data_IF_448237708286
#
_entry.id   IF_448237708286
#
_cell.length_a   1.000
_cell.length_b   1.000
_cell.length_c   1.000
_cell.angle_alpha   90.00
_cell.angle_beta   90.00
_cell.angle_gamma   90.00
#
_symmetry.space_group_name_H-M   'P 1'
#
loop_
_entity.id
_entity.type
_entity.pdbx_description
1 polymer ?
#
# COMPACT_ATOMS: atom_id res chain seq x y z
N UNK A 1 24.04 3.51 -24.13
CA UNK A 1 22.75 4.17 -24.50
C UNK A 1 22.41 4.75 -23.08
N UNK A 2 21.84 5.77 -22.74
CA UNK A 2 21.06 6.49 -21.78
C UNK A 2 19.69 6.22 -22.01
N UNK A 3 18.78 5.90 -20.59
CA UNK A 3 17.57 5.93 -20.83
C UNK A 3 17.33 6.58 -19.47
N UNK A 4 15.86 7.18 -19.86
CA UNK A 4 14.82 7.52 -18.81
C UNK A 4 13.92 7.00 -18.43
N UNK A 5 13.59 6.42 -18.01
CA UNK A 5 12.51 5.69 -16.98
C UNK A 5 11.67 6.37 -15.96
N UNK A 6 10.58 6.27 -16.19
CA UNK A 6 9.36 6.63 -14.73
C UNK A 6 8.70 5.63 -14.57
N UNK A 7 9.64 5.63 -13.27
CA UNK A 7 8.98 3.97 -12.16
C UNK A 7 8.17 4.71 -11.33
N UNK A 8 6.96 4.11 -10.33
CA UNK A 8 5.90 3.92 -9.92
C UNK A 8 6.19 2.71 -9.07
N UNK A 9 5.74 2.88 -7.67
CA UNK A 9 4.88 1.81 -6.72
C UNK A 9 3.22 1.79 -7.12
N UNK A 10 3.28 0.74 -7.05
CA UNK A 10 1.64 0.49 -7.48
C UNK A 10 1.16 -0.19 -6.04
N UNK A 11 -0.39 -0.19 -5.44
CA UNK A 11 -0.91 -0.77 -4.25
C UNK A 11 -2.19 -0.74 -4.90
N UNK A 12 -2.53 -2.26 -4.98
CA UNK A 12 -4.00 -2.83 -5.14
C UNK A 12 -4.84 -3.06 -3.98
N UNK A 13 -5.93 -1.83 -3.80
CA UNK A 13 -6.63 -2.00 -2.84
C UNK A 13 -8.27 -2.48 -3.54
N UNK A 14 -7.96 -4.26 -3.37
CA UNK A 14 -9.10 -4.70 -3.91
C UNK A 14 -10.45 -5.41 -2.10
N UNK A 15 -11.02 -5.02 -2.84
CA UNK A 15 -12.59 -5.33 -1.76
C UNK A 15 -13.16 -6.15 -2.27
N UNK A 16 -12.84 -7.82 -1.60
CA UNK A 16 -13.41 -8.67 -1.51
C UNK A 16 -14.46 -8.63 -1.81
N UNK A 17 -15.83 -8.04 -1.55
CA UNK A 17 -17.05 -7.81 -1.75
C UNK A 17 -17.49 -7.67 -3.15
N UNK A 18 -15.89 -7.12 -4.01
CA UNK A 18 -16.44 -6.47 -5.84
C UNK A 18 -15.46 -7.61 -6.65
N UNK A 19 -15.13 -8.53 -5.82
CA UNK A 19 -14.49 -9.98 -6.13
C UNK A 19 -15.73 -10.64 -7.25
N UNK A 20 -15.27 -10.95 -8.52
CA UNK A 20 -15.91 -11.29 -9.43
C UNK A 20 -15.92 -12.78 -9.11
N UNK A 21 -16.57 -13.46 -9.47
CA UNK A 21 -16.42 -15.47 -10.32
C UNK A 21 -15.57 -15.44 -10.93
N UNK A 22 -14.64 -16.11 -11.37
CA UNK A 22 -14.19 -16.99 -12.04
C UNK A 22 -15.00 -17.64 -13.23
N UNK A 23 -15.12 -17.00 -14.33
CA UNK A 23 -15.60 -17.43 -15.28
C UNK A 23 -14.27 -19.37 -15.80
N UNK A 24 -14.94 -20.37 -15.94
CA UNK A 24 -14.34 -21.79 -15.92
C UNK A 24 -13.99 -22.11 -17.14
N UNK A 25 -14.28 -20.95 -18.24
CA UNK A 25 -14.34 -21.76 -19.45
C UNK A 25 -13.52 -20.60 -19.92
N UNK A 26 -13.35 -19.58 -19.33
CA UNK A 26 -12.48 -18.29 -20.16
C UNK A 26 -10.78 -18.80 -20.50
N UNK A 27 -10.30 -18.52 -21.31
CA UNK A 27 -9.18 -18.68 -21.42
C UNK A 27 -7.73 -18.55 -20.47
N UNK A 28 -8.12 -16.99 -19.68
CA UNK A 28 -7.13 -17.11 -18.40
C UNK A 28 -7.62 -17.91 -17.24
N UNK A 29 -8.61 -18.11 -16.87
CA UNK A 29 -9.09 -19.37 -16.01
C UNK A 29 -8.01 -20.88 -16.59
N UNK A 30 -8.76 -21.10 -17.77
CA UNK A 30 -8.01 -22.37 -18.02
C UNK A 30 -6.40 -22.67 -18.53
N UNK A 31 -6.10 -21.52 -18.57
CA UNK A 31 -4.74 -21.46 -18.52
C UNK A 31 -3.79 -21.17 -17.56
N UNK A 32 -4.18 -20.35 -16.90
CA UNK A 32 -3.23 -19.98 -15.33
C UNK A 32 -3.58 -21.02 -14.27
N UNK A 33 -4.42 -22.08 -14.53
CA UNK A 33 -4.91 -22.79 -13.27
C UNK A 33 -4.49 -24.04 -13.79
N UNK A 34 -3.98 -24.28 -14.76
CA UNK A 34 -2.96 -25.35 -14.99
C UNK A 34 -1.23 -26.05 -14.50
N UNK A 35 -1.23 -27.17 -14.41
CA UNK A 35 0.25 -27.00 -13.91
C UNK A 35 1.21 -26.82 -14.87
N UNK A 36 3.07 -26.79 -14.58
CA UNK A 36 3.75 -26.67 -15.32
C UNK A 36 4.43 -27.51 -15.34
N UNK A 37 6.19 -27.61 -15.92
CA UNK A 37 7.05 -28.24 -15.38
C UNK A 37 7.52 -27.96 -13.33
N UNK A 38 7.64 -26.52 -13.63
CA UNK A 38 8.19 -25.94 -12.09
C UNK A 38 7.25 -25.88 -11.73
N UNK A 39 6.17 -25.61 -11.47
CA UNK A 39 4.79 -25.18 -11.26
C UNK A 39 3.80 -26.44 -11.45
N UNK A 40 4.06 -27.16 -10.72
CA UNK A 40 3.22 -28.97 -10.32
C UNK A 40 2.01 -28.88 -9.32
N UNK A 41 0.92 -27.86 -9.91
CA UNK A 41 -0.22 -27.60 -9.01
C UNK A 41 -0.98 -28.83 -9.10
N UNK A 42 -0.99 -29.98 -9.98
CA UNK A 42 -1.62 -31.17 -10.21
C UNK A 42 -0.94 -31.86 -8.92
N UNK A 43 0.34 -31.83 -8.36
CA UNK A 43 1.01 -32.91 -7.57
C UNK A 43 -0.07 -32.94 -6.18
N UNK A 44 -0.27 -34.21 -5.93
CA UNK A 44 -1.52 -34.44 -4.73
C UNK A 44 -0.85 -33.91 -3.68
N UNK A 45 0.47 -33.65 -3.21
CA UNK A 45 0.87 -33.20 -1.45
C UNK A 45 0.30 -31.66 -1.78
N UNK A 46 1.11 -30.59 -2.84
CA UNK A 46 0.87 -29.31 -3.27
C UNK A 46 -0.66 -29.19 -2.99
N UNK A 47 -1.48 -29.88 -3.32
CA UNK A 47 -3.05 -30.02 -3.88
C UNK A 47 -3.51 -29.89 -2.15
N UNK A 48 -3.28 -30.76 -1.54
CA UNK A 48 -3.67 -31.16 -0.53
C UNK A 48 -3.19 -30.13 0.88
N UNK A 49 -1.96 -29.67 0.60
CA UNK A 49 -1.25 -28.52 1.17
C UNK A 49 -2.68 -26.92 0.92
N UNK A 50 -3.03 -26.85 -0.47
CA UNK A 50 -3.35 -25.49 -0.85
C UNK A 50 -4.80 -26.03 -0.07
N UNK A 51 -5.45 -27.00 -0.27
CA UNK A 51 -6.73 -27.11 0.28
C UNK A 51 -6.93 -27.42 2.02
N UNK A 52 -5.71 -27.42 2.49
CA UNK A 52 -5.26 -27.18 4.27
C UNK A 52 -5.14 -25.72 4.47
N UNK A 53 -4.44 -25.05 3.72
CA UNK A 53 -4.16 -23.63 3.71
C UNK A 53 -5.79 -22.57 4.03
N UNK A 54 -6.11 -23.30 3.07
CA UNK A 54 -7.40 -22.44 2.34
C UNK A 54 -8.47 -22.83 3.11
N UNK A 55 -8.74 -23.77 4.01
CA UNK A 55 -9.59 -24.76 4.62
C UNK A 55 -10.60 -23.44 5.03
N UNK A 56 -11.78 -23.71 5.06
CA UNK A 56 -12.98 -23.10 5.25
C UNK A 56 -12.96 -21.34 4.66
N UNK A 57 -12.52 -21.11 4.15
CA UNK A 57 -12.78 -20.21 3.15
C UNK A 57 -12.80 -19.70 1.88
N UNK A 58 -14.04 -18.94 1.79
CA UNK A 58 -14.60 -19.38 0.09
C UNK A 58 -14.16 -17.53 0.07
N UNK A 59 -13.70 -16.65 0.18
CA UNK A 59 -13.39 -15.60 0.07
C UNK A 59 -11.95 -15.57 -1.02
N UNK A 60 -11.74 -15.30 -2.49
CA UNK A 60 -10.87 -15.76 -2.97
C UNK A 60 -9.75 -14.64 -2.28
N UNK A 61 -9.61 -13.36 -2.41
CA UNK A 61 -8.72 -12.20 -1.94
C UNK A 61 -7.97 -12.83 -0.28
N UNK A 62 -8.79 -13.86 0.25
CA UNK A 62 -8.26 -14.07 1.70
C UNK A 62 -8.05 -15.69 1.57
N UNK A 63 -7.89 -16.26 0.64
CA UNK A 63 -7.37 -17.37 0.20
C UNK A 63 -5.89 -17.05 -0.46
N UNK A 64 -6.18 -16.22 -1.05
CA UNK A 64 -4.86 -15.97 -1.88
C UNK A 64 -3.83 -15.39 -0.64
N UNK A 65 -3.87 -14.66 0.23
CA UNK A 65 -3.33 -13.95 1.56
C UNK A 65 -2.85 -15.08 2.14
N UNK A 66 -3.52 -16.27 2.37
CA UNK A 66 -3.54 -17.58 3.04
C UNK A 66 -2.37 -18.15 2.44
N UNK A 67 -2.10 -18.15 1.24
CA UNK A 67 -1.27 -19.22 0.56
C UNK A 67 0.36 -18.16 0.55
N UNK A 68 0.02 -16.91 0.55
CA UNK A 68 1.01 -16.29 0.43
C UNK A 68 1.87 -15.68 1.71
N UNK A 69 1.32 -15.83 2.86
CA UNK A 69 1.42 -16.20 4.07
C UNK A 69 2.26 -17.13 4.95
N UNK A 70 1.14 -18.17 4.43
CA UNK A 70 1.85 -19.69 4.48
C UNK A 70 3.74 -19.45 3.97
N UNK A 71 3.69 -19.29 2.58
CA UNK A 71 5.02 -19.46 1.63
C UNK A 71 5.84 -18.14 2.55
N UNK A 72 5.82 -17.00 3.05
CA UNK A 72 6.50 -16.42 3.55
C UNK A 72 7.31 -16.51 4.77
N UNK A 73 6.48 -17.72 5.54
CA UNK A 73 6.41 -18.46 6.99
C UNK A 73 6.99 -19.37 6.83
N UNK A 74 7.18 -20.52 5.48
CA UNK A 74 7.59 -21.63 5.55
C UNK A 74 8.58 -21.53 4.71
N UNK A 75 9.26 -20.33 3.68
CA UNK A 75 10.15 -20.68 2.96
C UNK A 75 11.68 -19.84 3.72
N UNK A 76 12.90 -20.26 3.92
CA UNK A 76 13.59 -19.35 4.20
C UNK A 76 14.84 -18.84 2.84
N UNK A 77 15.32 -17.44 2.91
CA UNK A 77 15.64 -17.13 1.63
C UNK A 77 17.31 -17.81 1.79
N UNK A 78 17.93 -18.96 0.30
CA UNK A 78 18.87 -19.15 -0.30
C UNK A 78 19.02 -19.35 -1.51
N UNK A 79 20.22 -18.46 -1.83
CA UNK A 79 20.81 -18.87 -3.26
C UNK A 79 20.89 -20.22 -3.68
N UNK A 80 20.06 -20.74 -4.87
CA UNK A 80 20.11 -22.34 -5.49
C UNK A 80 21.20 -22.15 -6.42
N UNK A 81 21.59 -23.51 -6.85
CA UNK A 81 22.83 -23.62 -7.66
C UNK A 81 22.15 -23.96 -9.14
N UNK A 82 20.78 -24.44 -8.77
CA UNK A 82 20.32 -24.34 -10.08
C UNK A 82 18.22 -23.99 -9.49
N UNK A 83 17.57 -23.62 -10.78
CA UNK A 83 16.09 -23.77 -10.60
C UNK A 83 15.47 -25.09 -9.73
N UNK A 84 14.61 -24.77 -8.70
CA UNK A 84 14.31 -26.00 -8.37
C UNK A 84 12.70 -25.78 -8.52
N UNK A 85 11.68 -27.44 -8.58
CA UNK A 85 10.55 -27.06 -8.74
C UNK A 85 9.63 -26.44 -7.53
N UNK A 86 8.08 -26.28 -7.23
CA UNK A 86 7.43 -26.12 -6.51
C UNK A 86 6.83 -27.05 -5.62
N UNK A 87 6.85 -28.10 -5.80
CA UNK A 87 7.10 -29.04 -4.69
C UNK A 87 8.83 -29.54 -3.87
N UNK A 88 9.52 -29.03 -4.53
CA UNK A 88 11.02 -29.44 -3.74
C UNK A 88 11.47 -28.25 -2.72
N UNK A 89 10.35 -26.83 -3.34
CA UNK A 89 10.43 -25.74 -2.51
C UNK A 89 9.10 -26.03 -0.72
N UNK A 90 8.25 -26.86 -1.55
CA UNK A 90 7.39 -26.76 -0.25
C UNK A 90 8.13 -28.24 1.04
N UNK A 91 8.91 -28.87 0.30
CA UNK A 91 9.78 -29.88 1.38
C UNK A 91 10.83 -29.26 1.87
N UNK A 92 11.68 -28.66 1.21
CA UNK A 92 12.91 -28.19 1.59
C UNK A 92 12.53 -27.05 2.36
N UNK A 93 11.48 -25.70 2.34
CA UNK A 93 11.93 -25.05 2.79
C UNK A 93 12.39 -23.68 2.83
N UNK A 94 13.48 -24.07 2.06
CA UNK A 94 13.99 -23.16 1.37
C UNK A 94 14.34 -22.83 -0.12
N UNK A 95 14.83 -21.38 -0.52
CA UNK A 95 15.35 -21.00 -2.36
C UNK A 95 15.45 -19.56 -2.51
N UNK A 96 15.46 -19.67 -3.77
CA UNK A 96 15.54 -17.92 -4.37
C UNK A 96 14.35 -17.18 -4.28
N UNK A 97 14.10 -16.44 -5.11
CA UNK A 97 12.47 -15.68 -5.65
C UNK A 97 12.22 -16.76 -7.07
N UNK A 98 12.70 -17.53 -7.45
CA UNK A 98 12.22 -18.45 -8.08
C UNK A 98 11.17 -19.75 -7.26
N UNK A 99 12.37 -19.89 -6.29
CA UNK A 99 11.31 -21.06 -5.52
C UNK A 99 10.22 -20.55 -4.87
N UNK A 100 10.13 -19.24 -4.04
CA UNK A 100 9.33 -18.54 -3.95
C UNK A 100 7.86 -18.16 -5.04
N UNK A 101 8.42 -18.15 -5.92
CA UNK A 101 7.29 -17.71 -7.39
C UNK A 101 6.64 -18.95 -6.91
N UNK A 102 7.27 -20.06 -7.81
CA UNK A 102 7.00 -21.38 -8.42
C UNK A 102 5.74 -22.29 -7.06
N UNK A 103 6.02 -21.93 -5.89
CA UNK A 103 5.34 -22.80 -4.40
C UNK A 103 4.46 -21.51 -4.47
N UNK A 104 4.11 -20.34 -4.67
CA UNK A 104 3.28 -19.61 -4.80
C UNK A 104 2.52 -20.02 -5.52
N UNK A 105 2.79 -19.75 -6.77
CA UNK A 105 1.62 -19.79 -8.23
C UNK A 105 1.31 -21.58 -7.96
N UNK A 106 2.07 -22.64 -7.44
CA UNK A 106 1.39 -23.93 -7.62
C UNK A 106 0.59 -23.77 -6.39
N UNK A 107 0.32 -23.47 -5.36
CA UNK A 107 -0.43 -23.29 -3.79
C UNK A 107 -1.73 -22.59 -4.52
N UNK A 108 -1.58 -21.61 -5.33
CA UNK A 108 -3.28 -20.79 -5.57
C UNK A 108 -3.41 -21.74 -6.85
N UNK A 109 -3.15 -22.09 -7.44
CA UNK A 109 -3.58 -22.88 -8.99
C UNK A 109 -4.31 -23.87 -8.17
N UNK A 110 -3.25 -24.75 -7.22
CA UNK A 110 -3.49 -26.66 -6.32
C UNK A 110 -5.48 -26.00 -5.94
N UNK A 111 -5.67 -24.68 -5.92
CA UNK A 111 -6.79 -24.23 -5.26
C UNK A 111 -7.97 -23.44 -6.08
N UNK A 112 -7.74 -23.48 -8.08
CA UNK A 112 -8.32 -23.14 -8.78
C UNK A 112 -8.14 -21.55 -8.99
N UNK A 113 -7.17 -20.55 -8.12
CA UNK A 113 -6.65 -18.98 -8.28
C UNK A 113 -5.92 -19.02 -9.10
N UNK A 114 -6.04 -18.59 -10.68
CA UNK A 114 -5.59 -18.08 -11.74
C UNK A 114 -3.99 -17.74 -11.12
N UNK A 115 -2.98 -18.15 -11.88
CA UNK A 115 -1.62 -17.15 -11.21
C UNK A 115 -0.78 -17.18 -12.10
N UNK A 116 0.32 -16.73 -12.26
CA UNK A 116 1.74 -16.76 -13.23
C UNK A 116 2.54 -16.30 -12.16
N UNK A 117 3.78 -16.68 -13.12
CA UNK A 117 5.24 -16.26 -12.72
C UNK A 117 5.48 -15.03 -13.90
N UNK A 118 5.93 -13.41 -12.99
CA UNK A 118 6.85 -12.84 -13.76
C UNK A 118 8.27 -12.81 -13.50
N UNK A 119 9.16 -12.43 -14.54
CA UNK A 119 10.23 -12.27 -14.50
C UNK A 119 10.53 -10.94 -15.16
N UNK A 120 11.38 -10.35 -14.57
CA UNK A 120 12.19 -8.85 -14.81
C UNK A 120 13.37 -8.95 -14.21
N UNK A 121 13.98 -7.32 -13.05
CA UNK A 121 14.65 -6.94 -12.84
C UNK A 121 14.01 -6.20 -11.41
N UNK A 122 14.76 -6.97 -10.38
CA UNK A 122 14.16 -5.84 -8.98
C UNK A 122 15.46 -5.48 -8.56
N UNK A 123 15.40 -4.32 -8.37
CA UNK A 123 16.98 -3.78 -7.39
C UNK A 123 16.99 -3.55 -5.55
N UNK A 124 16.87 -3.90 -4.92
CA UNK A 124 17.06 -3.84 -3.31
C UNK A 124 17.85 -2.76 -3.27
N UNK A 125 18.49 -2.32 -4.06
CA UNK A 125 19.92 -1.09 -3.86
C UNK A 125 20.26 -0.32 -5.38
N UNK A 126 20.31 1.23 -5.48
CA UNK A 126 20.78 1.53 -6.67
C UNK A 126 22.35 1.38 -7.40
N UNK A 127 22.86 0.35 -6.39
CA UNK A 127 24.25 -0.18 -6.93
C UNK A 127 24.15 -1.01 -7.05
N UNK A 128 22.96 -2.15 -7.28
CA UNK A 128 22.80 -3.34 -7.80
C UNK A 128 22.71 -3.18 -9.64
N UNK A 129 23.37 -4.33 -10.48
CA UNK A 129 23.45 -4.73 -11.50
C UNK A 129 22.21 -5.34 -12.00
N UNK A 130 22.49 -5.67 -13.41
CA UNK A 130 20.78 -6.71 -13.78
C UNK A 130 21.35 -8.28 -13.77
N UNK A 131 22.88 -8.44 -12.83
CA UNK A 131 23.14 -9.43 -13.05
C UNK A 131 22.62 -10.73 -12.49
N UNK A 132 21.86 -9.94 -11.34
CA UNK A 132 20.51 -11.13 -10.81
C UNK A 132 19.24 -10.52 -11.16
N UNK A 133 18.90 -11.51 -12.03
CA UNK A 133 17.35 -11.05 -12.38
C UNK A 133 16.38 -11.66 -11.15
N UNK A 134 15.04 -10.58 -11.26
CA UNK A 134 14.27 -11.17 -10.47
C UNK A 134 12.82 -12.00 -10.56
N UNK A 135 12.40 -13.07 -9.93
CA UNK A 135 11.11 -13.39 -10.69
C UNK A 135 9.78 -13.00 -8.92
N UNK A 136 9.18 -12.99 -9.44
CA UNK A 136 7.84 -13.04 -8.81
C UNK A 136 6.30 -13.53 -9.04
N UNK A 137 5.65 -12.94 -8.51
CA UNK A 137 3.95 -13.94 -9.01
C UNK A 137 3.30 -12.87 -9.40
N UNK A 138 1.89 -12.94 -10.07
CA UNK A 138 0.85 -12.47 -10.07
C UNK A 138 -0.41 -13.40 -9.77
N UNK A 139 -1.07 -13.03 -9.16
CA UNK A 139 -3.13 -13.58 -9.41
C UNK A 139 -3.88 -12.61 -9.98
N UNK A 140 -4.76 -13.46 -10.15
CA UNK A 140 -5.92 -12.65 -10.71
C UNK A 140 -7.18 -13.03 -10.41
N UNK A 141 -7.39 -11.50 -10.12
CA UNK A 141 -8.62 -11.04 -9.33
C UNK A 141 -10.11 -11.18 -10.05
N UNK A 142 -10.95 -11.87 -10.47
CA UNK A 142 -12.31 -11.28 -10.84
C UNK A 142 -12.97 -9.68 -10.74
N UNK A 143 -13.19 -9.02 -12.00
CA UNK A 143 -13.09 -7.76 -12.21
C UNK A 143 -11.76 -6.82 -11.65
N UNK A 144 -10.98 -7.38 -10.90
CA UNK A 144 -10.30 -6.83 -10.76
C UNK A 144 -8.25 -7.00 -12.07
N UNK A 145 -8.52 -8.03 -12.40
CA UNK A 145 -7.64 -8.02 -13.36
C UNK A 145 -6.43 -9.18 -13.10
N UNK A 146 -4.99 -8.91 -13.09
CA UNK A 146 -3.74 -9.42 -12.29
C UNK A 146 -2.92 -8.11 -11.36
N UNK A 147 -2.89 -9.07 -10.33
CA UNK A 147 -2.86 -8.71 -8.83
C UNK A 147 -0.85 -9.05 -8.28
N UNK A 148 0.01 -8.36 -8.42
CA UNK A 148 1.23 -8.49 -8.22
C UNK A 148 1.63 -8.88 -6.54
N UNK A 149 2.12 -10.16 -6.39
CA UNK A 149 2.96 -10.71 -5.06
C UNK A 149 4.09 -10.78 -5.48
N UNK A 150 4.86 -10.19 -4.44
CA UNK A 150 6.40 -11.03 -4.33
C UNK A 150 6.60 -11.98 -2.72
N UNK A 151 6.66 -13.00 -2.87
CA UNK A 151 6.58 -13.80 -1.47
C UNK A 151 8.25 -13.99 -1.03
N UNK A 152 9.37 -13.58 -1.72
CA UNK A 152 10.75 -13.11 -1.87
C UNK A 152 10.92 -11.67 -0.62
N UNK A 153 10.11 -10.45 -1.28
CA UNK A 153 10.55 -9.34 -0.48
C UNK A 153 9.51 -8.97 0.30
N UNK A 154 8.63 -9.72 0.69
CA UNK A 154 7.12 -9.65 1.49
C UNK A 154 6.02 -8.19 0.88
N UNK A 155 6.25 -8.62 -0.27
CA UNK A 155 5.26 -7.19 -1.00
C UNK A 155 3.57 -8.43 -1.31
N UNK A 156 2.65 -7.91 -1.03
CA UNK A 156 1.63 -8.28 -1.26
C UNK A 156 0.57 -7.46 -1.64
N UNK A 157 0.31 -7.52 -3.00
CA UNK A 157 -0.93 -6.58 -3.86
C UNK A 157 -0.20 -5.45 -3.83
N UNK A 158 1.09 -5.60 -3.91
CA UNK A 158 1.98 -4.13 -4.15
C UNK A 158 3.15 -4.90 -4.51
N UNK A 159 3.30 -3.40 -5.81
CA UNK A 159 5.06 -3.91 -6.33
C UNK A 159 5.80 -2.46 -6.32
N UNK A 160 6.85 -2.88 -5.69
CA UNK A 160 7.73 -0.88 -5.69
C UNK A 160 8.03 -0.50 -6.81
N UNK A 161 8.54 0.27 -7.03
CA UNK A 161 9.25 1.47 -7.86
C UNK A 161 10.33 1.01 -8.78
N UNK A 162 10.73 -0.74 -8.20
CA UNK A 162 12.22 -0.66 -8.54
C UNK A 162 12.27 -1.84 -9.15
N UNK A 163 10.46 -2.68 -9.34
CA UNK A 163 10.42 -3.74 -9.81
C UNK A 163 10.45 -3.16 -11.57
N UNK A 164 10.71 -3.83 -12.42
CA UNK A 164 11.50 -3.88 -13.98
C UNK A 164 11.11 -5.07 -14.33
N UNK A 165 9.55 -5.20 -15.05
CA UNK A 165 9.61 -6.58 -15.90
C UNK A 165 9.71 -5.95 -17.45
N UNK A 166 9.46 -7.08 -18.51
CA UNK A 166 9.72 -7.36 -19.83
C UNK A 166 8.43 -6.29 -19.92
N UNK A 167 9.13 -4.88 -20.85
CA UNK A 167 8.50 -4.00 -21.80
C UNK A 167 7.92 -4.31 -22.82
N UNK A 168 6.54 -4.83 -22.36
CA UNK A 168 5.55 -5.61 -23.80
C UNK A 168 4.15 -5.16 -23.10
N UNK A 169 3.53 -4.44 -23.04
CA UNK A 169 1.94 -3.92 -23.01
C UNK A 169 1.05 -5.51 -23.57
N UNK A 170 1.39 -6.57 -24.18
CA UNK A 170 0.90 -7.92 -24.31
C UNK A 170 1.83 -8.76 -24.14
N UNK A 171 1.82 -10.15 -23.54
CA UNK A 171 2.72 -10.97 -23.97
C UNK A 171 1.78 -11.52 -25.18
N UNK A 172 2.51 -11.52 -26.41
CA UNK A 172 2.53 -12.61 -27.40
C UNK A 172 3.59 -13.65 -26.81
N UNK A 173 2.88 -14.87 -27.14
CA UNK A 173 3.96 -16.00 -26.99
C UNK A 173 4.87 -16.25 -27.74
N UNK A 174 5.73 -16.01 -27.69
CA UNK A 174 7.31 -15.95 -28.61
C UNK A 174 7.31 -17.44 -27.98
N UNK A 175 7.53 -18.31 -28.36
CA UNK A 175 7.89 -19.33 -28.71
C UNK A 175 9.45 -19.47 -28.79
N UNK A 176 10.34 -20.12 -27.59
CA UNK A 176 11.50 -19.71 -27.38
C UNK A 176 12.19 -19.35 -28.88
N UNK A 177 13.02 -17.91 -28.95
CA UNK A 177 13.41 -17.60 -29.73
C UNK A 177 15.11 -18.00 -29.37
N UNK A 178 16.04 -18.86 -29.16
CA UNK A 178 17.13 -19.24 -29.43
C UNK A 178 18.22 -18.81 -30.22
N UNK A 179 18.34 -17.50 -30.12
CA UNK A 179 19.22 -16.54 -30.48
C UNK A 179 21.06 -17.52 -30.61
N UNK A 180 20.85 -17.96 -31.86
CA UNK A 180 22.45 -18.59 -32.16
C UNK A 180 23.33 -17.73 -32.45
N UNK A 181 24.45 -17.10 -31.30
CA UNK A 181 25.86 -16.08 -31.75
C UNK A 181 26.40 -16.83 -32.26
N UNK A 182 26.68 -17.19 -33.55
CA UNK A 182 27.45 -17.64 -34.29
C UNK A 182 28.85 -17.05 -34.21
N UNK A 183 29.97 -17.02 -32.94
CA UNK A 183 31.28 -15.95 -33.24
C UNK A 183 32.03 -16.80 -33.77
N UNK A 184 33.01 -16.33 -35.06
CA UNK A 184 34.05 -16.57 -35.83
C UNK A 184 34.96 -16.56 -35.23
N UNK A 185 35.36 -16.28 -33.76
CA UNK A 185 36.26 -15.57 -32.89
C UNK A 185 36.25 -16.56 -31.60
N UNK A 186 37.52 -17.27 -31.63
CA UNK A 186 37.79 -17.80 -29.90
C UNK A 186 38.00 -16.45 -28.81
N UNK A 187 36.89 -15.86 -28.97
CA UNK A 187 36.19 -14.72 -27.36
C UNK A 187 35.36 -14.99 -26.96
N UNK A 188 35.63 -15.34 -25.79
CA UNK A 188 33.95 -15.13 -24.57
C UNK A 188 33.30 -14.22 -24.99
N UNK A 189 32.12 -14.17 -25.46
CA UNK A 189 31.40 -12.69 -25.85
C UNK A 189 30.93 -12.75 -24.35
N UNK A 190 31.33 -11.97 -23.39
CA UNK A 190 31.22 -11.56 -22.11
C UNK A 190 30.49 -9.90 -22.49
N UNK A 191 29.30 -10.17 -22.87
CA UNK A 191 27.99 -8.61 -23.02
C UNK A 191 27.52 -8.66 -21.53
N UNK A 192 28.69 -8.25 -20.53
CA UNK A 192 28.51 -7.27 -19.47
C UNK A 192 27.25 -6.21 -19.65
N UNK A 193 25.99 -6.14 -19.04
CA UNK A 193 25.28 -4.72 -19.03
C UNK A 193 25.44 -4.39 -17.97
N UNK A 194 26.51 -3.51 -17.77
CA UNK A 194 25.94 -2.48 -15.94
C UNK A 194 24.43 -1.74 -16.24
N UNK A 195 23.68 -1.75 -15.59
CA UNK A 195 22.82 -1.05 -15.09
C UNK A 195 23.04 -0.21 -13.79
N UNK A 196 22.69 1.01 -13.90
CA UNK A 196 22.96 1.63 -12.75
C UNK A 196 21.60 2.80 -12.24
N UNK A 197 21.08 2.22 -11.46
CA UNK A 197 19.63 3.31 -10.76
C UNK A 197 19.80 4.80 -10.58
N UNK A 198 19.76 5.50 -11.17
CA UNK A 198 19.53 6.78 -10.41
C UNK A 198 19.13 7.99 -10.24
N UNK A 199 18.25 7.98 -8.78
CA UNK A 199 16.96 8.94 -9.00
C UNK A 199 17.70 10.74 -10.01
N UNK A 200 16.07 10.69 -10.42
CA UNK A 200 16.19 12.20 -11.34
C UNK A 200 14.91 13.00 -11.62
N UNK A 201 14.92 14.16 -11.80
CA UNK A 201 14.21 14.70 -11.72
C UNK A 201 13.19 14.76 -13.19
N UNK A 202 12.01 15.12 -12.99
CA UNK A 202 11.07 15.32 -14.50
C UNK A 202 11.59 16.08 -15.50
N UNK A 203 12.74 17.23 -15.20
CA UNK A 203 13.72 17.61 -16.45
C UNK A 203 14.25 16.54 -17.44
N UNK A 204 14.62 15.76 -16.81
CA UNK A 204 15.10 14.33 -17.48
C UNK A 204 14.11 14.06 -18.58
N UNK A 205 13.28 14.06 -18.75
CA UNK A 205 12.19 13.87 -19.70
C UNK A 205 12.14 15.16 -21.09
N UNK A 206 13.30 15.86 -21.27
CA UNK A 206 13.10 16.73 -22.50
C UNK A 206 11.99 17.93 -22.44
N UNK A 207 11.40 18.29 -21.04
CA UNK A 207 10.23 18.71 -21.39
C UNK A 207 8.58 18.66 -21.36
N UNK A 208 8.26 17.20 -21.52
CA UNK A 208 7.49 16.31 -21.72
C UNK A 208 6.56 16.53 -20.49
N UNK A 209 5.44 16.89 -20.48
CA UNK A 209 4.45 17.22 -19.60
C UNK A 209 3.99 16.44 -19.32
N UNK A 210 3.74 15.17 -19.80
CA UNK A 210 3.07 14.09 -19.17
C UNK A 210 3.90 13.19 -17.90
N UNK A 211 5.43 12.92 -18.05
CA UNK A 211 6.36 13.04 -16.63
C UNK A 211 5.94 14.16 -15.65
N UNK A 212 5.53 14.87 -15.95
CA UNK A 212 5.38 16.22 -14.56
C UNK A 212 4.37 16.25 -14.24
N UNK A 213 3.26 16.11 -15.27
CA UNK A 213 1.86 16.34 -14.65
C UNK A 213 1.59 15.02 -13.68
N UNK A 214 1.93 13.69 -14.23
CA UNK A 214 1.83 12.45 -13.46
C UNK A 214 2.84 12.73 -12.07
N UNK A 215 4.09 12.94 -11.87
CA UNK A 215 5.06 13.31 -10.89
C UNK A 215 3.99 14.29 -9.28
N UNK A 216 3.41 15.55 -10.54
CA UNK A 216 2.75 16.16 -9.86
C UNK A 216 1.37 15.93 -9.20
N UNK A 217 0.28 15.12 -9.97
CA UNK A 217 -0.82 14.90 -9.66
C UNK A 217 -0.30 13.54 -8.36
N UNK A 218 0.85 12.53 -8.49
CA UNK A 218 0.75 12.06 -7.24
C UNK A 218 1.25 12.55 -5.79
N UNK A 219 2.30 13.87 -6.31
CA UNK A 219 2.73 14.57 -5.14
C UNK A 219 1.36 14.98 -4.48
N UNK A 220 0.42 15.64 -5.39
CA UNK A 220 -0.97 16.25 -4.67
C UNK A 220 -1.85 15.42 -3.90
N UNK A 221 -1.74 14.11 -4.82
CA UNK A 221 -2.73 13.11 -4.06
C UNK A 221 -1.90 12.96 -2.46
N UNK A 222 -0.66 12.54 -2.56
CA UNK A 222 -0.20 12.47 -0.90
C UNK A 222 -0.08 12.96 -0.34
N UNK A 223 -0.38 14.59 -0.72
CA UNK A 223 -0.60 15.99 0.57
C UNK A 223 -2.00 15.88 0.95
N UNK A 224 -2.71 15.22 0.08
CA UNK A 224 -4.30 15.49 0.25
C UNK A 224 -4.30 14.31 1.40
N UNK A 225 -3.55 13.11 0.97
CA UNK A 225 -4.22 11.84 1.93
C UNK A 225 -3.41 12.10 3.50
N UNK A 226 -2.42 12.78 3.45
CA UNK A 226 -1.47 13.37 5.02
C UNK A 226 -2.31 14.65 5.46
N UNK A 227 -3.35 15.08 4.75
CA UNK A 227 -4.32 16.06 5.44
C UNK A 227 -5.55 15.68 5.95
N UNK A 228 -6.07 14.63 5.07
CA UNK A 228 -6.93 13.64 5.28
C UNK A 228 -6.52 13.28 6.84
N UNK A 229 -5.99 12.06 6.92
CA UNK A 229 -5.09 11.43 7.99
C UNK A 229 -5.35 12.58 9.03
N UNK A 230 -4.90 13.98 9.01
CA UNK A 230 -4.18 14.48 10.17
C UNK A 230 -5.89 15.29 10.54
N UNK A 231 -6.10 15.75 9.84
CA UNK A 231 -8.29 15.84 9.98
C UNK A 231 -8.72 15.08 10.76
N UNK A 232 -8.58 13.69 10.34
CA UNK A 232 -8.68 12.34 11.10
C UNK A 232 -8.51 12.21 12.54
N UNK A 233 -7.15 12.44 12.46
CA UNK A 233 -6.71 12.76 14.02
C UNK A 233 -7.15 13.53 14.64
N UNK A 234 -7.49 14.66 14.30
CA UNK A 234 -8.25 16.01 15.23
C UNK A 234 -10.08 15.90 15.10
N UNK A 235 -10.32 14.61 14.77
CA UNK A 235 -11.33 14.23 15.24
C UNK A 235 -12.43 14.51 13.68
N UNK A 236 -11.68 15.04 12.49
CA UNK A 236 -13.09 15.59 11.18
C UNK A 236 -14.11 14.39 11.38
N UNK A 237 -13.65 13.14 10.86
CA UNK A 237 -14.52 12.03 10.87
C UNK A 237 -15.82 12.02 11.45
N UNK A 238 -15.79 12.22 13.13
CA UNK A 238 -16.54 12.80 13.64
C UNK A 238 -17.89 13.91 13.81
N UNK A 239 -17.00 15.18 13.83
CA UNK A 239 -17.67 16.43 14.08
C UNK A 239 -18.02 16.82 12.27
N UNK A 240 -17.33 16.43 11.16
CA UNK A 240 -17.60 16.74 9.71
C UNK A 240 -17.73 15.46 8.70
N UNK A 241 -18.29 14.47 9.42
CA UNK A 241 -18.35 13.30 8.32
C UNK A 241 -18.82 13.33 6.94
N UNK A 242 -19.42 14.09 6.07
CA UNK A 242 -19.78 14.26 4.70
C UNK A 242 -18.44 15.41 4.25
N UNK A 243 -18.10 16.28 5.07
CA UNK A 243 -16.52 16.65 4.35
C UNK A 243 -15.44 15.54 4.35
N UNK A 244 -15.34 14.57 5.37
CA UNK A 244 -14.33 13.78 4.98
C UNK A 244 -14.68 12.61 3.82
N UNK A 245 -15.51 12.25 4.21
CA UNK A 245 -16.35 11.45 2.59
C UNK A 245 -15.66 11.84 1.21
N UNK A 246 -16.20 13.47 1.10
CA UNK A 246 -15.77 14.03 -0.19
C UNK A 246 -14.81 14.44 -0.19
N UNK A 247 -13.46 14.31 0.34
CA UNK A 247 -12.15 14.77 0.34
C UNK A 247 -11.72 13.15 -0.02
N UNK A 248 -11.98 11.99 0.41
CA UNK A 248 -11.83 10.59 0.47
C UNK A 248 -12.31 10.12 -1.10
N UNK A 249 -13.51 10.19 -1.75
CA UNK A 249 -13.98 10.29 -2.77
C UNK A 249 -13.09 10.97 -4.06
N UNK A 250 -12.63 12.31 -3.78
CA UNK A 250 -11.75 12.88 -4.37
C UNK A 250 -10.20 12.18 -4.43
N UNK A 251 -9.79 12.22 -3.61
CA UNK A 251 -8.38 11.81 -3.08
C UNK A 251 -8.48 10.05 -4.55
N UNK A 252 -9.32 9.28 -4.42
CA UNK A 252 -9.94 8.31 -5.25
C UNK A 252 -10.23 8.63 -6.41
N UNK A 253 -11.19 9.56 -7.16
CA UNK A 253 -10.91 10.12 -7.92
C UNK A 253 -10.05 10.27 -8.89
N UNK A 254 -9.39 10.97 -8.40
CA UNK A 254 -7.65 11.46 -8.78
C UNK A 254 -6.86 10.10 -9.20
N UNK A 255 -6.67 9.15 -8.10
CA UNK A 255 -6.08 8.02 -8.38
C UNK A 255 -6.38 7.25 -9.59
N UNK A 256 -7.61 6.97 -9.71
CA UNK A 256 -8.33 6.33 -10.84
C UNK A 256 -7.54 6.73 -12.13
N UNK A 257 -8.15 7.97 -12.30
CA UNK A 257 -7.34 8.73 -13.55
C UNK A 257 -6.07 8.63 -13.47
N UNK A 258 -5.33 9.01 -12.43
CA UNK A 258 -3.86 9.14 -12.75
C UNK A 258 -3.08 7.50 -13.01
N UNK A 259 -3.96 6.16 -13.05
CA UNK A 259 -3.89 5.00 -13.25
C UNK A 259 -4.12 4.72 -14.89
N UNK A 260 -5.48 5.14 -15.17
CA UNK A 260 -5.89 4.96 -16.30
C UNK A 260 -5.02 6.15 -17.24
N UNK A 261 -4.45 7.18 -17.14
CA UNK A 261 -3.10 8.05 -18.07
C UNK A 261 -2.24 7.08 -18.25
N UNK A 262 -2.02 6.38 -16.82
CA UNK A 262 -0.41 5.30 -16.74
C UNK A 262 -0.60 4.11 -18.11
N UNK A 263 -1.20 3.40 -17.70
CA UNK A 263 -1.99 2.17 -17.99
C UNK A 263 -2.03 2.47 -19.58
N UNK A 264 -2.45 3.37 -20.53
CA UNK A 264 -3.22 4.40 -21.75
C UNK A 264 -1.86 4.67 -22.31
N UNK A 265 -0.65 4.71 -21.66
CA UNK A 265 0.53 5.61 -22.15
C UNK A 265 0.98 5.27 -23.58
N UNK A 266 1.23 3.49 -23.40
CA UNK A 266 1.84 3.14 -24.48
C UNK A 266 0.82 2.64 -25.80
N UNK A 267 -0.34 2.61 -25.57
CA UNK A 267 -1.55 2.43 -26.45
C UNK A 267 -2.23 3.37 -27.45
N UNK A 268 -2.44 4.78 -26.56
CA UNK A 268 -3.68 6.10 -26.71
C UNK A 268 -2.46 7.19 -25.87
N UNK A 269 -1.54 7.87 -26.46
CA UNK A 269 -1.13 8.83 -25.60
C UNK A 269 -1.93 10.50 -25.41
N UNK A 270 -3.00 9.87 -26.87
CA UNK A 270 -4.07 11.56 -26.54
C UNK A 270 -4.93 11.05 -25.13
N UNK A 271 -5.31 10.06 -25.01
CA UNK A 271 -6.32 9.58 -24.23
C UNK A 271 -5.13 9.64 -22.93
N UNK A 272 -4.15 9.10 -22.66
CA UNK A 272 -3.03 9.78 -21.61
C UNK A 272 -3.16 10.67 -21.11
N UNK A 273 -3.15 11.55 -21.72
CA UNK A 273 -2.38 13.04 -21.95
C UNK A 273 -4.18 13.79 -21.09
N UNK A 274 -4.76 13.31 -21.22
CA UNK A 274 -6.20 13.84 -21.24
C UNK A 274 -6.06 13.23 -19.57
N UNK A 275 -6.27 11.88 -19.39
CA UNK A 275 -6.29 11.28 -18.41
C UNK A 275 -5.67 12.22 -17.04
N UNK A 276 -4.34 12.32 -17.81
CA UNK A 276 -3.37 13.11 -16.45
C UNK A 276 -3.69 14.48 -16.21
N UNK A 277 -4.22 15.25 -17.48
CA UNK A 277 -4.76 16.60 -16.69
C UNK A 277 -5.89 16.40 -16.02
N UNK A 278 -6.87 15.73 -16.78
CA UNK A 278 -8.12 15.68 -15.83
C UNK A 278 -8.00 15.17 -14.27
N UNK A 279 -6.92 13.87 -13.79
CA UNK A 279 -6.11 13.45 -12.96
C UNK A 279 -5.64 14.88 -11.85
N UNK A 280 -4.82 15.87 -12.77
CA UNK A 280 -3.86 16.42 -11.93
C UNK A 280 -5.37 17.63 -11.27
N UNK A 281 -5.96 18.49 -11.81
CA UNK A 281 -7.01 19.02 -11.81
C UNK A 281 -7.81 18.28 -10.55
N UNK A 282 -8.36 16.74 -10.71
CA UNK A 282 -9.18 16.64 -9.54
C UNK A 282 -8.30 16.14 -8.47
N UNK A 283 -6.89 16.13 -8.35
CA UNK A 283 -5.74 15.87 -7.04
C UNK A 283 -5.92 17.14 -6.46
N UNK A 284 -6.26 18.66 -7.34
CA UNK A 284 -5.88 19.65 -6.58
C UNK A 284 -6.99 19.76 -5.82
N UNK A 285 -8.67 19.67 -6.64
CA UNK A 285 -10.15 19.63 -5.76
C UNK A 285 -9.54 19.27 -4.18
N UNK A 286 -9.29 17.59 -4.41
CA UNK A 286 -9.28 16.58 -3.31
C UNK A 286 -7.78 17.23 -2.25
N UNK A 287 -6.61 18.09 -2.41
CA UNK A 287 -5.65 18.48 -1.75
C UNK A 287 -6.56 19.65 -0.99
N UNK A 288 -7.52 20.83 -1.78
CA UNK A 288 -8.01 21.54 -1.30
C UNK A 288 -9.05 21.31 -0.11
N UNK A 289 -10.07 20.50 -0.46
CA UNK A 289 -11.19 19.36 0.28
C UNK A 289 -10.24 19.20 1.77
N UNK A 290 -8.84 18.58 1.74
CA UNK A 290 -8.28 17.44 2.97
C UNK A 290 -8.39 18.70 3.37
N UNK A 291 -7.19 19.83 2.91
CA UNK A 291 -6.68 21.36 3.55
C UNK A 291 -7.95 21.95 4.28
N UNK A 292 -9.20 21.93 3.88
CA UNK A 292 -10.09 22.53 4.34
C UNK A 292 -10.78 22.08 5.50
N UNK A 293 -10.88 20.71 5.51
CA UNK A 293 -11.00 19.45 6.29
C UNK A 293 -10.22 19.81 7.72
N UNK A 294 -8.72 19.75 7.71
CA UNK A 294 -8.34 19.96 8.73
C UNK A 294 -8.34 21.08 9.51
N UNK A 295 -8.43 22.34 8.67
CA UNK A 295 -8.92 23.91 9.18
C UNK A 295 -10.41 23.73 9.83
N UNK A 296 -10.91 23.20 9.49
CA UNK A 296 -12.29 23.15 10.36
C UNK A 296 -12.17 22.81 11.59
N UNK A 297 -11.60 20.65 11.51
CA UNK A 297 -11.23 20.86 12.41
C UNK A 297 -10.46 20.66 13.62
N UNK A 298 -9.43 21.90 13.59
CA UNK A 298 -8.69 22.65 14.44
C UNK A 298 -9.57 23.84 15.03
N UNK A 299 -9.96 24.39 14.09
CA UNK A 299 -11.09 25.84 14.40
C UNK A 299 -12.25 24.63 15.34
N UNK A 300 -12.60 23.38 15.36
CA UNK A 300 -13.69 22.78 16.06
C UNK A 300 -12.97 22.42 17.20
N UNK A 301 -11.73 22.24 16.91
CA UNK A 301 -11.19 21.67 18.53
C UNK A 301 -10.99 22.63 19.23
N UNK A 302 -10.21 23.72 18.91
CA UNK A 302 -10.14 25.34 19.31
C UNK A 302 -11.17 25.47 19.98
N UNK A 303 -12.13 25.72 19.66
CA UNK A 303 -13.29 26.21 20.05
C UNK A 303 -14.26 25.41 21.56
N UNK A 304 -14.02 24.28 21.40
CA UNK A 304 -14.42 23.18 21.98
C UNK A 304 -13.57 23.61 23.36
N UNK A 305 -11.93 23.40 23.18
CA UNK A 305 -11.38 24.01 24.45
C UNK A 305 -10.98 25.63 25.07
N UNK A 306 -11.59 26.00 24.46
CA UNK A 306 -11.61 27.66 24.74
C UNK A 306 -13.60 27.48 25.69
N UNK A 307 -14.75 26.95 24.83
CA UNK A 307 -15.72 26.80 25.34
C UNK A 307 -15.53 25.78 27.16
N UNK A 308 -14.63 24.83 27.28
CA UNK A 308 -14.22 24.24 28.11
C UNK A 308 -13.42 25.13 29.30
N UNK A 309 -12.83 25.61 29.06
CA UNK A 309 -11.66 27.02 29.57
C UNK A 309 -13.11 28.19 30.65
N UNK A 310 -13.80 28.18 29.43
CA UNK A 310 -14.66 29.39 29.99
C UNK A 310 -15.70 28.60 30.95
N UNK A 311 -15.83 27.42 31.16
CA UNK A 311 -17.19 26.90 32.18
C UNK A 311 -16.32 26.51 32.98
N UNK A 312 -14.90 26.22 32.84
CA UNK A 312 -14.64 26.32 34.15
C UNK A 312 -13.90 27.32 35.16
N UNK A 313 -13.98 28.42 34.23
CA UNK A 313 -13.51 29.59 34.68
C UNK A 313 -14.87 30.12 35.63
N UNK A 314 -16.01 29.72 34.90
CA UNK A 314 -17.62 30.38 35.43
C UNK A 314 -17.65 29.55 36.62
N UNK A 315 -17.65 28.08 36.62
CA UNK A 315 -17.32 26.99 37.56
C UNK A 315 -16.37 27.88 39.04
N UNK A 316 -15.49 28.22 38.89
CA UNK A 316 -14.38 28.65 39.96
C UNK A 316 -15.04 29.75 40.08
N UNK A 317 -15.34 30.94 39.63
CA UNK A 317 -15.74 32.23 39.56
C UNK A 317 -17.07 32.02 41.08
N UNK A 318 -17.94 31.00 40.77
CA UNK A 318 -18.83 30.60 41.61
C UNK A 318 -18.84 30.25 42.91
N UNK A 319 -17.49 29.86 42.81
CA UNK A 319 -17.20 29.27 44.12
C UNK A 319 -16.49 30.44 45.35
N UNK A 320 -16.16 31.84 44.36
CA UNK A 320 -15.21 32.71 45.06
C UNK A 320 -16.22 33.73 45.74
N UNK A 321 -17.70 33.47 45.73
CA UNK A 321 -18.60 34.47 46.25
C UNK A 321 -18.20 34.60 47.79
N UNK A 322 -17.50 36.06 48.02
CA UNK A 322 -17.54 36.64 49.72
C UNK A 322 -18.41 35.99 51.01
N UNK A 323 -18.14 35.97 51.64
CA UNK A 323 -19.19 35.53 52.75
C UNK A 323 -19.57 36.56 53.56
N UNK A 324 -20.96 37.35 53.74
CA UNK A 324 -21.14 38.60 54.22
C UNK A 324 -20.93 38.77 55.52
N UNK A 325 -19.66 39.41 56.01
CA UNK A 325 -19.55 39.92 57.64
C UNK A 325 -21.17 39.92 58.28
N UNK A 326 -21.46 39.53 59.05
CA UNK A 326 -22.75 39.92 60.04
C UNK A 326 -21.72 40.82 61.07
N UNK A 327 -22.61 41.91 61.50
CA UNK A 327 -22.20 43.05 62.06
C UNK A 327 -22.13 42.25 63.38
N UNK A 328 -20.89 42.25 64.40
CA UNK A 328 -20.76 42.08 65.78
C UNK A 328 -21.51 42.89 66.95
N UNK A 329 -22.40 42.52 67.36
CA UNK A 329 -22.66 42.78 68.94
C UNK A 329 -22.39 42.74 69.92
N UNK A 330 -21.67 43.94 70.53
CA UNK A 330 -21.08 43.95 72.06
C UNK A 330 -22.27 43.46 72.93
N UNK A 331 -21.74 42.33 73.62
CA UNK A 331 -22.28 41.90 74.67
C UNK A 331 -21.22 42.18 76.14
N UNK A 332 -21.17 42.99 76.76
CA UNK A 332 -20.68 43.02 78.38
C UNK A 332 -20.90 42.47 79.19
N UNK A 333 -19.49 41.67 79.41
CA UNK A 333 -19.39 40.84 80.78
C UNK A 333 -18.94 41.34 81.87
N UNK A 334 -19.76 41.61 82.99
CA UNK A 334 -19.26 42.03 83.81
C UNK A 334 -18.76 41.32 85.15
N UNK A 335 -17.37 42.24 85.75
CA UNK A 335 -16.20 40.72 86.66
C UNK A 335 -16.77 41.04 87.88
N UNK A 336 -17.25 39.65 88.48
CA UNK A 336 -17.36 40.01 90.13
C UNK A 336 -16.01 39.30 90.75
N UNK A 337 -15.21 39.85 91.68
CA UNK A 337 -14.51 39.55 92.22
C UNK A 337 -14.81 38.79 93.52
N UNK A 338 -14.79 37.41 93.69
CA UNK A 338 -15.02 36.84 95.48
C UNK A 338 -13.33 37.00 95.86
N UNK A 339 -12.49 37.17 96.96
CA UNK A 339 -11.92 37.55 98.06
C UNK A 339 -12.16 36.89 99.51
N UNK A 340 -11.48 35.74 99.54
CA UNK A 340 -11.85 34.86 100.78
C UNK A 340 -10.38 35.06 101.55
N UNK A 341 -10.71 35.19 103.05
CA UNK A 341 -9.72 35.99 104.05
C UNK A 341 -8.78 34.90 104.30
N UNK A 342 -7.93 35.21 104.99
CA UNK A 342 -7.05 34.81 105.65
C UNK A 342 -6.43 35.66 106.96
N UNK A 343 -6.90 34.87 108.24
CA UNK A 343 -6.21 35.33 109.41
C UNK A 343 -5.03 35.08 109.53
N UNK A 344 -4.32 35.90 110.42
CA UNK A 344 -2.98 35.10 111.13
C UNK A 344 -1.22 35.23 109.93
#
# INVERSE_FOLDING_TARGET
MKYHVLSFGIRYLADSNMVGDYDKNSDIYKKYTQPEELVQSDNPELVSKAQDITKGENDTLKKVFKVYDFVIRHMHYMTQDEERRAMWALENKTGDCSEYSYLFVALCRAVGIPARIQVGFAFSSTSETIEDGHMWAEYYLGNYGWVPVDATWRDFNTLDRRHFTSMSSIPEIIPYANYLFNSTKDSELTDKQTVTLKPLSPDAFDGSLFPENVLTTARSVQQAELSVFLAEALGASLIFPPDAEKADQAIFASQIRLQDAIDRWESNQEVAQLNVTDALKTSDEALQRASMLVYKASAALISIVIIIMLVALALIGRYQMPCEKKPLTRQSASINHIRADTVD
#
